data_IF_069685886624
#
_entry.id   IF_069685886624
#
_cell.length_a   1.000
_cell.length_b   1.000
_cell.length_c   1.000
_cell.angle_alpha   90.00
_cell.angle_beta   90.00
_cell.angle_gamma   90.00
#
_symmetry.space_group_name_H-M   'P 1'
#
loop_
_entity.id
_entity.type
_entity.pdbx_description
1 polymer ?
#
# COMPACT_ATOMS: atom_id res chain seq x y z
N UNK A 1 0.10 17.21 -7.73
CA UNK A 1 0.46 18.46 -7.15
C UNK A 1 1.06 18.33 -5.44
N UNK A 2 0.72 17.71 -4.97
CA UNK A 2 1.01 17.06 -3.20
C UNK A 2 2.13 16.40 -3.59
N UNK A 3 2.23 15.48 -4.55
CA UNK A 3 3.90 14.56 -4.43
C UNK A 3 5.00 15.81 -5.18
N UNK A 4 4.50 16.66 -5.72
CA UNK A 4 5.36 17.77 -6.39
C UNK A 4 5.88 18.84 -5.27
N UNK A 5 5.29 18.73 -4.27
CA UNK A 5 5.07 19.54 -2.79
C UNK A 5 6.03 18.95 -1.56
N UNK A 6 5.44 17.21 -1.85
CA UNK A 6 6.73 16.67 -1.35
C UNK A 6 8.24 16.73 -1.24
N UNK A 7 8.50 16.76 -3.06
CA UNK A 7 9.64 16.71 -3.43
C UNK A 7 10.16 18.02 -3.24
N UNK A 8 9.64 18.82 -3.28
CA UNK A 8 10.14 20.25 -3.61
C UNK A 8 10.09 20.64 -1.96
N UNK A 9 9.60 20.00 -0.94
CA UNK A 9 9.97 20.21 0.64
C UNK A 9 11.13 19.25 1.16
N UNK A 10 11.38 18.49 0.34
CA UNK A 10 12.62 17.52 0.85
C UNK A 10 13.59 18.36 0.43
N UNK A 11 13.93 18.85 -0.85
CA UNK A 11 14.69 19.59 -1.46
C UNK A 11 14.74 21.10 -0.98
N UNK A 12 14.06 21.82 -0.31
CA UNK A 12 13.84 23.04 0.07
C UNK A 12 14.40 22.81 1.89
N UNK A 13 14.18 22.25 2.66
CA UNK A 13 14.68 22.20 3.73
C UNK A 13 16.04 21.11 3.67
N UNK A 14 16.06 20.32 2.72
CA UNK A 14 17.54 19.77 2.60
C UNK A 14 16.88 18.39 3.28
N UNK A 15 16.57 17.76 3.54
CA UNK A 15 16.33 16.45 4.34
C UNK A 15 16.61 15.59 3.75
N UNK A 16 17.02 14.58 4.61
CA UNK A 16 17.78 13.58 4.33
C UNK A 16 16.90 12.34 3.57
N UNK A 17 15.69 12.23 4.22
CA UNK A 17 14.83 11.53 4.06
C UNK A 17 13.27 12.12 4.64
N UNK A 18 12.37 12.12 3.37
CA UNK A 18 11.10 12.37 3.77
C UNK A 18 9.81 11.44 4.06
N UNK A 19 9.18 11.73 5.15
CA UNK A 19 7.68 10.90 5.08
C UNK A 19 6.48 11.35 5.25
N UNK A 20 5.98 10.67 3.87
CA UNK A 20 4.57 11.12 3.70
C UNK A 20 3.46 10.49 4.97
N UNK A 21 2.97 11.51 5.61
CA UNK A 21 2.00 11.10 6.68
C UNK A 21 0.58 11.83 6.93
N UNK A 22 -0.17 11.19 7.20
CA UNK A 22 -1.54 11.48 7.86
C UNK A 22 -1.40 11.45 8.69
N UNK A 23 -2.74 12.39 9.43
CA UNK A 23 -3.33 12.70 10.57
C UNK A 23 -4.28 11.62 11.01
N UNK A 24 -4.37 10.63 12.23
CA UNK A 24 -5.45 9.84 12.19
C UNK A 24 -5.97 9.59 14.15
N UNK A 25 -7.20 9.32 13.96
CA UNK A 25 -7.78 9.28 15.34
C UNK A 25 -7.45 7.62 15.79
N UNK A 26 -8.06 7.47 16.99
CA UNK A 26 -7.45 6.30 17.76
C UNK A 26 -8.02 4.98 17.35
N UNK A 27 -8.92 4.86 16.40
CA UNK A 27 -9.36 3.73 16.14
C UNK A 27 -8.58 2.64 15.26
N UNK A 28 -7.86 3.39 14.54
CA UNK A 28 -7.09 2.70 13.72
C UNK A 28 -5.32 2.50 13.65
N UNK A 29 -4.84 3.91 14.85
CA UNK A 29 -3.72 4.34 14.93
C UNK A 29 -2.59 2.96 15.18
N UNK A 30 -3.35 1.36 15.30
CA UNK A 30 -2.38 0.66 15.93
C UNK A 30 -2.30 0.01 14.47
N UNK A 31 -2.64 0.21 13.38
CA UNK A 31 -1.83 -0.61 12.41
C UNK A 31 -1.65 0.29 11.19
N UNK A 32 -1.13 1.36 11.70
CA UNK A 32 -0.19 2.18 10.97
C UNK A 32 1.32 1.95 11.66
N UNK A 33 2.29 2.14 10.79
CA UNK A 33 3.61 2.94 11.53
C UNK A 33 3.26 4.57 12.11
N UNK A 34 3.30 4.54 13.21
CA UNK A 34 3.22 5.98 13.69
C UNK A 34 5.10 6.86 13.68
N UNK A 35 4.54 7.96 13.81
CA UNK A 35 5.70 9.19 14.30
C UNK A 35 5.32 9.83 15.03
N UNK A 36 6.25 10.71 15.85
CA UNK A 36 6.05 11.60 16.74
C UNK A 36 7.55 13.16 16.26
N UNK A 37 6.66 14.20 15.51
CA UNK A 37 7.61 15.54 15.47
C UNK A 37 8.14 16.31 16.28
N UNK A 38 9.12 17.41 15.97
CA UNK A 38 9.55 18.44 16.59
C UNK A 38 9.02 19.60 16.24
N UNK A 39 8.63 20.67 16.12
CA UNK A 39 8.48 22.08 15.48
C UNK A 39 9.03 22.31 14.58
N UNK A 40 9.82 21.51 14.10
CA UNK A 40 10.43 21.88 12.80
C UNK A 40 9.52 21.08 11.41
N UNK A 41 9.16 20.13 12.41
CA UNK A 41 8.43 18.98 11.24
C UNK A 41 10.03 17.41 11.60
N UNK A 42 10.98 17.87 11.93
CA UNK A 42 11.74 16.86 12.06
C UNK A 42 11.14 15.39 12.92
N UNK A 43 11.35 14.26 12.29
CA UNK A 43 10.34 12.96 12.70
C UNK A 43 11.27 12.63 14.43
N UNK A 44 11.15 12.86 15.32
CA UNK A 44 12.12 12.74 16.68
C UNK A 44 11.82 10.77 16.98
N UNK A 45 10.58 10.49 16.66
CA UNK A 45 10.40 8.61 17.22
C UNK A 45 9.63 8.48 15.65
N UNK A 46 10.10 6.94 15.33
CA UNK A 46 9.40 5.87 14.72
C UNK A 46 8.33 4.92 15.14
N UNK A 47 7.44 4.01 15.40
CA UNK A 47 6.87 2.69 15.74
C UNK A 47 6.21 2.16 15.17
N UNK A 48 6.58 1.54 14.50
CA UNK A 48 5.85 0.36 13.50
C UNK A 48 4.02 -0.35 14.16
N UNK A 49 3.26 -0.40 14.01
CA UNK A 49 1.93 -0.82 14.41
C UNK A 49 2.16 -0.97 15.99
N UNK A 50 2.51 -0.16 16.70
CA UNK A 50 2.47 -0.13 18.02
C UNK A 50 1.38 -0.19 18.86
N UNK A 51 1.54 -0.59 20.28
CA UNK A 51 -0.19 -1.43 20.68
C UNK A 51 -0.15 -0.88 22.10
N UNK A 52 -1.00 -0.85 22.92
CA UNK A 52 -0.74 -0.80 24.45
C UNK A 52 -0.57 0.55 24.80
N UNK A 53 0.48 0.12 25.97
CA UNK A 53 1.16 1.72 26.19
C UNK A 53 2.17 2.67 25.43
N UNK A 54 2.72 1.70 24.11
CA UNK A 54 3.35 2.30 23.02
C UNK A 54 2.72 3.00 22.42
N UNK A 55 1.52 2.77 21.82
CA UNK A 55 0.22 3.10 20.97
C UNK A 55 0.20 4.44 21.82
N UNK A 56 0.09 4.64 22.64
CA UNK A 56 -0.30 6.01 23.42
C UNK A 56 0.51 6.91 23.66
N UNK A 57 2.01 6.53 23.75
CA UNK A 57 3.34 7.24 23.68
C UNK A 57 3.37 7.52 22.36
N UNK A 58 2.69 7.66 21.34
CA UNK A 58 3.33 8.02 20.26
C UNK A 58 2.05 9.06 20.13
N UNK A 59 0.59 9.58 20.85
CA UNK A 59 0.46 10.92 20.56
C UNK A 59 1.30 12.33 20.20
N UNK A 60 0.98 12.94 19.45
CA UNK A 60 1.64 14.42 19.26
C UNK A 60 0.94 15.08 18.92
N UNK A 61 1.06 16.48 19.10
CA UNK A 61 0.65 17.92 18.46
C UNK A 61 0.14 17.91 17.76
N UNK A 62 -0.56 17.45 16.79
CA UNK A 62 -0.80 17.85 15.65
C UNK A 62 -1.56 19.21 14.69
N UNK A 63 -1.79 19.92 16.21
CA UNK A 63 -1.56 21.66 15.30
C UNK A 63 -0.15 21.87 14.58
N UNK A 64 1.21 21.05 14.84
CA UNK A 64 1.97 21.22 14.19
C UNK A 64 2.08 20.83 12.51
N UNK A 65 1.09 20.49 12.34
CA UNK A 65 0.53 20.11 10.55
C UNK A 65 -0.31 21.04 10.11
N UNK A 66 -1.07 21.85 11.04
CA UNK A 66 -2.24 23.16 10.74
C UNK A 66 -3.81 22.70 11.03
N UNK A 67 -3.45 21.52 11.97
CA UNK A 67 -4.97 21.06 12.54
C UNK A 67 -5.33 22.06 13.54
N UNK A 68 -6.78 22.45 13.37
CA UNK A 68 -7.43 23.49 14.76
C UNK A 68 -7.56 22.52 16.02
N UNK A 69 -6.86 23.50 17.09
CA UNK A 69 -7.15 22.71 18.28
C UNK A 69 -8.17 21.54 18.55
N UNK A 70 -8.93 21.68 18.33
CA UNK A 70 -10.20 20.43 18.13
C UNK A 70 -10.29 19.53 17.26
N UNK A 71 -9.66 19.67 16.37
CA UNK A 71 -9.48 18.48 15.18
C UNK A 71 -7.82 17.95 16.00
N UNK A 72 -7.17 18.22 16.35
CA UNK A 72 -6.05 17.89 16.34
C UNK A 72 -6.56 17.19 18.33
N UNK A 73 -7.28 17.26 18.97
CA UNK A 73 -7.70 16.47 19.37
C UNK A 73 -8.44 15.21 19.34
N UNK A 74 -9.48 15.06 18.10
CA UNK A 74 -9.69 13.81 17.23
C UNK A 74 -8.51 13.18 16.78
N UNK A 75 -7.55 13.68 15.69
CA UNK A 75 -6.91 13.26 15.27
C UNK A 75 -5.34 13.22 15.94
N UNK A 76 -5.03 12.78 16.83
CA UNK A 76 -3.70 12.74 17.83
C UNK A 76 -2.69 11.99 17.44
N UNK A 77 -2.67 11.23 16.15
CA UNK A 77 -1.61 10.57 15.83
C UNK A 77 -1.11 11.06 14.26
N UNK A 78 0.29 11.19 14.08
CA UNK A 78 0.46 10.92 12.90
C UNK A 78 0.86 9.55 12.19
N UNK A 79 0.37 9.08 11.14
CA UNK A 79 0.50 7.61 10.49
C UNK A 79 1.28 7.69 8.85
N UNK A 80 2.35 6.97 9.29
CA UNK A 80 2.81 7.06 7.91
C UNK A 80 2.02 6.55 6.55
N UNK A 81 2.05 7.43 5.50
CA UNK A 81 2.02 6.21 4.62
C UNK A 81 2.35 5.33 3.85
N UNK A 82 3.62 5.04 4.23
CA UNK A 82 4.73 4.10 3.06
C UNK A 82 5.41 4.84 2.11
N UNK A 83 5.47 6.03 1.97
CA UNK A 83 5.78 6.89 0.74
C UNK A 83 6.87 7.60 1.07
N UNK A 84 8.48 7.09 0.94
CA UNK A 84 9.51 7.69 1.59
C UNK A 84 10.15 8.34 0.08
N UNK A 85 10.87 9.62 0.90
CA UNK A 85 11.44 10.58 -0.31
C UNK A 85 13.06 10.28 -0.17
N UNK A 86 14.20 9.94 -0.45
CA UNK A 86 15.02 9.83 -0.04
C UNK A 86 16.50 10.56 -0.99
N UNK A 87 17.25 11.29 -0.30
CA UNK A 87 18.53 11.41 -0.94
C UNK A 87 18.75 10.27 -1.66
N UNK A 88 19.69 10.22 -2.70
CA UNK A 88 20.08 9.09 -3.58
C UNK A 88 21.11 8.75 -2.34
N UNK A 89 22.14 9.27 -1.96
CA UNK A 89 23.24 8.70 -1.60
C UNK A 89 23.03 7.95 0.11
N UNK A 90 21.89 8.54 0.94
CA UNK A 90 21.52 8.03 1.86
C UNK A 90 20.59 6.81 1.63
N UNK A 91 19.97 6.57 0.79
CA UNK A 91 19.44 5.60 0.65
C UNK A 91 20.60 4.86 -0.13
N UNK A 92 21.22 4.55 -0.64
CA UNK A 92 22.53 3.55 -0.84
C UNK A 92 23.44 3.46 0.54
N UNK A 93 23.73 4.22 1.16
CA UNK A 93 24.50 4.10 2.37
C UNK A 93 23.36 3.32 3.22
N UNK A 94 22.43 3.33 3.53
CA UNK A 94 21.27 2.98 4.55
C UNK A 94 21.49 0.88 3.89
N UNK A 95 20.72 0.96 2.76
CA UNK A 95 20.53 -0.17 1.94
C UNK A 95 21.97 -1.08 1.74
N UNK A 96 23.47 -0.67 1.53
CA UNK A 96 24.54 -0.93 0.84
C UNK A 96 25.34 -1.35 2.17
N UNK A 97 25.28 -0.51 2.97
CA UNK A 97 26.28 -0.81 4.20
C UNK A 97 25.97 -0.70 5.60
N UNK A 98 24.95 -0.28 6.15
CA UNK A 98 24.30 0.13 7.49
C UNK A 98 23.30 -0.82 7.54
N UNK A 99 22.03 -1.29 6.27
CA UNK A 99 21.61 -2.85 6.90
C UNK A 99 21.04 -3.33 5.65
N UNK A 100 22.68 -4.48 5.28
CA UNK A 100 22.27 -4.99 4.17
C UNK A 100 21.31 -6.57 3.91
N UNK A 101 21.11 -6.61 4.82
CA UNK A 101 20.23 -7.53 5.43
C UNK A 101 18.96 -7.64 6.21
N UNK A 102 18.32 -6.18 6.22
CA UNK A 102 16.88 -5.49 5.89
C UNK A 102 16.44 -5.94 5.42
N UNK A 103 15.22 -6.17 5.35
CA UNK A 103 13.89 -6.65 4.25
C UNK A 103 12.80 -5.51 4.16
N UNK A 104 12.49 -5.05 5.15
CA UNK A 104 11.50 -4.14 6.19
C UNK A 104 12.05 -2.44 6.10
N UNK A 105 11.17 -2.01 5.50
CA UNK A 105 11.33 0.31 5.67
C UNK A 105 10.84 0.17 7.09
N UNK A 106 9.46 -0.29 7.35
CA UNK A 106 8.88 0.14 8.76
C UNK A 106 9.03 -0.11 9.80
N UNK A 107 10.03 -1.56 9.98
CA UNK A 107 10.40 -1.80 11.03
C UNK A 107 11.82 -1.55 11.28
N UNK A 108 12.51 -2.03 10.30
CA UNK A 108 14.28 -1.79 10.40
C UNK A 108 14.62 -0.45 10.04
N UNK A 109 14.45 -0.13 8.65
CA UNK A 109 15.31 0.37 8.15
C UNK A 109 14.57 2.11 8.50
N UNK A 110 13.46 2.93 8.62
CA UNK A 110 13.09 4.11 9.26
C UNK A 110 13.57 4.16 10.45
N UNK A 111 12.61 3.37 11.37
CA UNK A 111 13.23 3.67 12.86
C UNK A 111 14.98 3.81 12.84
N UNK A 112 15.79 3.10 12.45
CA UNK A 112 16.82 3.92 12.64
C UNK A 112 17.77 4.69 12.26
N UNK A 113 17.28 4.96 10.82
CA UNK A 113 17.36 6.22 10.46
C UNK A 113 17.05 7.49 10.66
N UNK A 114 16.08 7.42 11.49
CA UNK A 114 15.17 8.56 12.25
C UNK A 114 16.67 8.90 13.38
N UNK A 115 17.14 7.77 13.83
CA UNK A 115 18.42 7.82 14.97
C UNK A 115 19.86 8.74 14.06
N UNK A 116 19.86 8.55 12.97
CA UNK A 116 21.64 9.13 12.47
C UNK A 116 21.26 10.24 11.73
N UNK A 117 19.65 10.19 11.02
CA UNK A 117 19.55 11.26 9.56
C UNK A 117 18.40 12.67 10.14
N UNK A 118 18.43 13.39 8.86
CA UNK A 118 17.77 14.44 9.00
C UNK A 118 16.52 13.79 8.36
N UNK A 119 15.31 13.39 9.13
CA UNK A 119 13.65 12.71 8.71
C UNK A 119 12.84 13.35 8.86
N UNK A 120 11.79 13.97 7.89
CA UNK A 120 11.04 15.21 7.74
C UNK A 120 9.72 14.84 7.72
N UNK A 121 8.84 15.17 8.21
CA UNK A 121 7.10 15.53 7.47
C UNK A 121 7.15 16.64 6.80
N UNK A 122 6.34 16.60 5.97
CA UNK A 122 5.96 17.70 4.77
C UNK A 122 4.81 18.53 5.94
N UNK A 123 4.65 19.66 5.62
CA UNK A 123 3.78 20.59 6.49
C UNK A 123 2.73 20.98 5.83
N UNK A 124 2.73 20.46 4.33
CA UNK A 124 1.38 20.57 3.71
C UNK A 124 0.15 19.84 4.35
N UNK A 125 -0.73 20.22 4.07
CA UNK A 125 -2.14 19.15 4.42
C UNK A 125 -1.84 18.28 3.63
N UNK A 126 -1.32 16.91 4.31
CA UNK A 126 -2.17 15.71 3.90
C UNK A 126 -3.32 14.95 4.05
N UNK A 127 -4.39 16.34 4.36
CA UNK A 127 -6.28 16.08 4.45
C UNK A 127 -6.78 17.10 3.68
N UNK A 128 -6.30 17.52 2.42
CA UNK A 128 -7.11 18.84 1.84
C UNK A 128 -8.00 17.83 0.80
N UNK A 129 -9.52 17.43 1.18
CA UNK A 129 -10.43 17.17 -0.05
C UNK A 129 -10.49 17.60 -1.43
N UNK A 130 -9.64 18.78 -1.36
CA UNK A 130 -9.86 19.32 -2.74
C UNK A 130 -8.04 19.11 -3.33
N UNK A 131 -7.35 18.58 -2.60
CA UNK A 131 -6.24 18.11 -3.41
C UNK A 131 -6.09 16.42 -3.29
N UNK A 132 -6.64 15.18 -3.95
CA UNK A 132 -6.11 14.26 -3.38
C UNK A 132 -4.83 13.37 -3.99
N UNK A 133 -4.03 12.40 -2.82
CA UNK A 133 -3.82 11.93 -2.67
C UNK A 133 -3.37 11.26 -4.11
N UNK A 134 -2.18 11.24 -5.06
CA UNK A 134 -1.40 11.10 -5.81
C UNK A 134 -0.36 10.05 -5.44
N UNK A 135 -0.37 8.62 -5.35
CA UNK A 135 0.92 7.44 -5.38
C UNK A 135 1.62 8.05 -6.54
N UNK A 136 2.87 7.64 -5.86
CA UNK A 136 3.91 7.62 -7.30
C UNK A 136 3.62 7.29 -8.58
N UNK A 137 3.58 7.93 -9.35
CA UNK A 137 3.66 7.54 -10.78
C UNK A 137 4.30 6.09 -11.12
N UNK A 138 3.60 5.23 -11.25
CA UNK A 138 3.92 4.51 -11.90
C UNK A 138 3.66 4.46 -13.16
N UNK A 139 4.90 4.02 -13.87
CA UNK A 139 5.07 3.91 -15.47
C UNK A 139 4.72 2.65 -15.75
N UNK A 140 3.38 2.46 -15.54
CA UNK A 140 2.61 1.17 -15.80
C UNK A 140 1.76 1.61 -17.30
N UNK A 141 1.69 0.65 -18.17
CA UNK A 141 1.03 0.51 -18.97
C UNK A 141 -0.74 0.90 -18.78
N UNK A 142 -1.47 1.42 -19.57
CA UNK A 142 -2.62 1.10 -19.48
C UNK A 142 -3.39 -0.12 -19.60
N UNK A 143 -4.37 -0.34 -18.75
CA UNK A 143 -4.84 -1.96 -18.71
C UNK A 143 -5.39 -1.85 -19.78
N UNK A 144 -5.40 -3.67 -20.82
CA UNK A 144 -5.47 -3.83 -21.33
C UNK A 144 -7.12 -4.69 -20.98
N UNK A 145 -7.99 -5.15 -22.18
CA UNK A 145 -9.36 -5.61 -21.72
C UNK A 145 -9.82 -6.05 -22.99
N UNK A 146 -10.12 -7.20 -23.06
CA UNK A 146 -10.05 -7.71 -24.31
C UNK A 146 -11.22 -8.78 -24.23
N UNK A 147 -12.62 -8.26 -25.09
CA UNK A 147 -13.97 -9.13 -24.87
C UNK A 147 -13.99 -9.69 -23.14
N UNK A 148 -14.42 -8.55 -22.40
CA UNK A 148 -14.76 -9.02 -20.92
C UNK A 148 -16.07 -8.51 -20.41
N UNK A 149 -16.43 -8.83 -19.65
CA UNK A 149 -17.94 -8.53 -18.80
C UNK A 149 -17.61 -7.98 -17.25
N UNK A 150 -17.70 -6.63 -17.08
CA UNK A 150 -17.28 -5.71 -16.08
C UNK A 150 -18.27 -4.87 -15.31
N UNK A 151 -18.61 -5.50 -14.12
CA UNK A 151 -19.72 -4.92 -12.88
C UNK A 151 -19.02 -4.87 -11.59
N UNK A 152 -19.46 -2.89 -11.76
CA UNK A 152 -19.19 -2.58 -10.42
C UNK A 152 -17.83 -2.61 -9.40
N UNK A 153 -16.69 -2.72 -10.33
CA UNK A 153 -15.34 -3.23 -9.90
C UNK A 153 -14.18 -2.00 -10.32
N UNK A 154 -13.62 -1.75 -9.75
CA UNK A 154 -12.25 -1.13 -9.36
C UNK A 154 -10.80 -2.04 -9.79
N UNK A 155 -10.05 -1.61 -11.04
CA UNK A 155 -9.30 -2.23 -11.74
C UNK A 155 -7.76 -1.25 -11.88
N UNK A 156 -7.25 -1.64 -11.37
CA UNK A 156 -5.78 -0.43 -11.32
C UNK A 156 -4.61 -0.76 -12.47
N UNK A 157 -4.27 0.43 -12.49
CA UNK A 157 -3.09 0.38 -14.46
C UNK A 157 -2.68 -0.84 -14.13
N UNK A 158 -2.07 -1.34 -15.65
CA UNK A 158 -0.90 -2.37 -16.04
C UNK A 158 -1.89 -3.32 -16.39
N UNK A 159 -2.97 -3.72 -15.90
CA UNK A 159 -3.89 -5.45 -15.98
C UNK A 159 -3.91 -5.40 -17.22
N UNK A 160 -4.14 -6.53 -17.33
CA UNK A 160 -4.65 -7.58 -18.80
C UNK A 160 -6.09 -8.46 -18.34
N UNK A 161 -6.69 -7.39 -18.76
CA UNK A 161 -8.38 -9.01 -18.36
C UNK A 161 -8.02 -9.14 -20.46
N UNK A 162 -8.68 -10.45 -20.04
CA UNK A 162 -9.36 -11.01 -21.20
C UNK A 162 -10.28 -12.95 -21.14
N UNK A 163 -11.20 -12.06 -22.20
CA UNK A 163 -12.55 -13.18 -22.12
C UNK A 163 -12.88 -14.04 -20.78
N UNK A 164 -12.89 -13.03 -19.63
CA UNK A 164 -13.42 -13.30 -18.21
C UNK A 164 -14.64 -12.06 -17.69
N UNK A 165 -14.89 -12.61 -16.65
CA UNK A 165 -16.21 -12.03 -16.05
C UNK A 165 -15.88 -11.29 -14.63
N UNK A 166 -16.03 -10.17 -14.38
CA UNK A 166 -15.41 -9.92 -13.43
C UNK A 166 -16.74 -8.70 -12.43
N UNK A 167 -17.00 -9.25 -11.32
CA UNK A 167 -18.41 -8.54 -10.39
C UNK A 167 -17.80 -7.94 -9.35
N UNK A 168 -18.33 -6.58 -9.12
CA UNK A 168 -17.89 -6.81 -7.18
C UNK A 168 -16.59 -6.33 -6.76
N UNK A 169 -15.69 -6.43 -7.01
CA UNK A 169 -14.39 -6.85 -7.00
C UNK A 169 -13.20 -5.32 -6.95
N UNK A 170 -11.89 -5.69 -6.28
CA UNK A 170 -10.77 -4.76 -6.69
C UNK A 170 -9.56 -5.71 -7.03
N UNK A 171 -9.10 -4.94 -8.65
CA UNK A 171 -7.80 -5.62 -9.03
C UNK A 171 -6.49 -4.78 -8.66
N UNK A 172 -5.55 -5.44 -7.87
CA UNK A 172 -4.48 -4.57 -7.82
C UNK A 172 -3.38 -4.47 -9.39
N UNK A 173 -2.35 -3.91 -9.41
CA UNK A 173 -1.83 -3.93 -10.36
C UNK A 173 -1.12 -4.98 -10.52
N UNK A 174 -0.84 -4.76 -12.25
CA UNK A 174 0.00 -5.62 -12.81
C UNK A 174 -0.23 -7.16 -13.39
N UNK A 175 -1.72 -7.22 -12.78
CA UNK A 175 -2.66 -8.64 -12.62
C UNK A 175 -3.01 -8.97 -14.24
N UNK A 176 -3.06 -9.97 -14.32
CA UNK A 176 -3.32 -11.11 -15.31
C UNK A 176 -4.42 -12.13 -15.32
N UNK A 177 -5.83 -11.57 -16.43
CA UNK A 177 -6.97 -12.58 -15.61
C UNK A 177 -7.15 -13.36 -17.21
N UNK A 178 -6.63 -14.54 -17.61
CA UNK A 178 -7.54 -14.74 -19.08
C UNK A 178 -8.92 -15.24 -18.77
N UNK A 179 -8.88 -16.05 -20.08
CA UNK A 179 -10.44 -16.58 -21.14
C UNK A 179 -11.17 -17.66 -19.81
N UNK A 180 -12.22 -17.51 -19.31
CA UNK A 180 -12.84 -18.55 -18.16
C UNK A 180 -12.86 -18.35 -16.83
N UNK A 181 -12.06 -17.46 -16.73
CA UNK A 181 -11.91 -16.43 -15.36
C UNK A 181 -13.15 -16.00 -14.91
N UNK A 182 -13.96 -16.54 -13.75
CA UNK A 182 -15.50 -15.69 -12.93
C UNK A 182 -14.69 -15.44 -11.85
N UNK A 183 -14.68 -13.94 -11.38
CA UNK A 183 -14.71 -13.20 -10.03
C UNK A 183 -15.82 -12.57 -10.03
N UNK A 184 -16.01 -12.47 -8.23
CA UNK A 184 -17.44 -11.98 -7.55
C UNK A 184 -16.82 -11.83 -5.65
N UNK A 185 -17.08 -10.54 -5.62
CA UNK A 185 -16.60 -10.39 -4.19
C UNK A 185 -15.59 -10.60 -4.24
N UNK A 186 -14.23 -10.12 -4.75
CA UNK A 186 -13.29 -10.41 -4.43
C UNK A 186 -12.32 -9.55 -4.20
N UNK A 187 -11.25 -9.38 -3.72
CA UNK A 187 -9.80 -8.35 -3.87
C UNK A 187 -8.72 -9.48 -4.45
N UNK A 188 -8.43 -8.99 -5.56
CA UNK A 188 -6.83 -9.50 -6.06
C UNK A 188 -5.85 -8.48 -5.38
N UNK A 189 -4.66 -8.67 -5.13
CA UNK A 189 -3.54 -8.06 -4.99
C UNK A 189 -3.03 -8.01 -5.89
N UNK A 190 -2.09 -7.13 -6.58
CA UNK A 190 -1.08 -6.93 -7.35
C UNK A 190 -0.23 -7.63 -7.17
N UNK A 191 0.57 -7.55 -8.74
CA UNK A 191 2.42 -7.69 -8.45
C UNK A 191 3.11 -6.68 -8.86
N UNK A 192 4.41 -6.94 -8.34
CA UNK A 192 5.60 -5.80 -8.40
C UNK A 192 6.38 -6.16 -9.47
N UNK A 193 5.66 -6.97 -10.30
CA UNK A 193 6.36 -7.37 -12.08
C UNK A 193 5.40 -8.39 -12.91
N UNK A 194 5.39 -7.95 -13.93
CA UNK A 194 4.77 -8.71 -15.27
C UNK A 194 5.70 -10.13 -15.76
N UNK A 195 5.07 -11.02 -15.45
CA UNK A 195 4.98 -12.73 -16.16
C UNK A 195 5.85 -12.24 -17.43
N UNK A 196 6.91 -13.00 -17.41
CA UNK A 196 7.61 -12.90 -18.81
C UNK A 196 6.94 -13.91 -20.20
N UNK A 197 7.63 -13.71 -21.13
CA UNK A 197 6.80 -14.90 -22.06
C UNK A 197 7.20 -16.69 -21.77
N UNK A 198 8.04 -16.68 -21.09
CA UNK A 198 8.40 -17.86 -21.08
C UNK A 198 7.47 -18.50 -19.64
N UNK A 199 7.29 -17.79 -18.78
CA UNK A 199 6.38 -17.65 -17.61
C UNK A 199 4.94 -17.79 -17.88
N UNK A 200 4.51 -16.80 -18.85
CA UNK A 200 3.03 -16.97 -19.54
C UNK A 200 2.85 -18.71 -20.78
N UNK A 201 4.13 -19.11 -21.11
CA UNK A 201 4.01 -20.06 -22.17
C UNK A 201 4.37 -21.31 -20.95
N UNK A 202 4.58 -21.16 -19.71
CA UNK A 202 4.51 -22.67 -18.68
C UNK A 202 3.19 -22.25 -18.02
N UNK A 203 2.44 -21.52 -18.13
CA UNK A 203 1.16 -21.38 -17.65
C UNK A 203 0.23 -22.39 -18.64
N UNK A 204 -1.08 -23.19 -18.26
CA UNK A 204 -1.83 -23.66 -18.84
C UNK A 204 -2.39 -22.75 -20.17
N UNK A 205 -2.50 -22.50 -20.90
CA UNK A 205 -2.91 -21.89 -22.33
C UNK A 205 -4.56 -21.49 -21.89
N UNK A 206 -5.32 -22.48 -20.79
CA UNK A 206 -6.69 -22.00 -21.19
C UNK A 206 -6.18 -21.60 -19.30
N UNK A 207 -7.18 -20.69 -18.98
CA UNK A 207 -7.92 -20.30 -17.43
C UNK A 207 -9.00 -21.16 -17.08
N UNK A 208 -8.98 -21.97 -17.94
CA UNK A 208 -10.42 -22.58 -17.96
C UNK A 208 -11.51 -22.76 -16.62
N UNK A 209 -12.03 -22.26 -15.83
CA UNK A 209 -13.00 -22.63 -15.22
C UNK A 209 -12.59 -22.20 -13.91
N UNK A 210 -11.92 -20.71 -13.98
CA UNK A 210 -11.60 -20.53 -12.81
C UNK A 210 -12.93 -19.55 -12.10
N UNK A 211 -13.43 -19.79 -10.69
CA UNK A 211 -14.68 -19.38 -10.20
C UNK A 211 -14.25 -19.34 -9.05
N UNK A 212 -13.73 -17.90 -8.76
CA UNK A 212 -13.79 -17.31 -7.27
C UNK A 212 -14.89 -16.37 -6.93
N UNK A 213 -15.65 -17.23 -5.90
CA UNK A 213 -17.10 -16.63 -5.28
C UNK A 213 -17.66 -17.23 -4.35
N UNK A 214 -16.88 -16.50 -3.09
CA UNK A 214 -17.53 -17.23 -1.63
C UNK A 214 -18.90 -17.37 -1.19
N UNK A 215 -19.49 -18.98 -2.73
CA UNK A 215 -20.90 -19.37 -2.43
C UNK A 215 -20.89 -19.64 -1.54
N UNK A 216 -20.68 -20.52 -0.55
CA UNK A 216 -21.00 -20.84 0.53
C UNK A 216 -20.98 -20.14 1.85
N UNK A 217 -20.75 -18.49 1.80
CA UNK A 217 -20.98 -17.76 2.86
C UNK A 217 -19.81 -17.74 3.95
N UNK A 218 -18.73 -18.20 3.55
CA UNK A 218 -17.72 -18.79 4.16
C UNK A 218 -16.78 -17.07 4.75
N UNK A 219 -16.93 -16.87 6.06
CA UNK A 219 -16.75 -15.83 6.84
C UNK A 219 -15.26 -15.32 7.27
N UNK A 220 -14.23 -15.67 7.16
CA UNK A 220 -12.86 -16.35 7.42
C UNK A 220 -12.37 -17.83 6.96
N UNK A 221 -11.92 -17.50 6.49
CA UNK A 221 -10.41 -18.93 5.37
C UNK A 221 -8.82 -18.41 5.85
N UNK A 222 -8.37 -19.15 5.97
CA UNK A 222 -6.92 -19.00 5.60
C UNK A 222 -6.10 -20.42 4.81
N UNK A 223 -6.00 -20.13 3.14
CA UNK A 223 -5.33 -21.17 2.78
C UNK A 223 -4.06 -20.55 1.66
N UNK A 224 -3.11 -20.11 2.32
CA UNK A 224 -1.91 -19.65 1.69
C UNK A 224 -1.15 -20.48 0.41
N UNK A 225 -1.90 -21.58 1.17
CA UNK A 225 -1.13 -22.86 -0.21
C UNK A 225 -1.64 -22.87 -1.59
N UNK A 226 -3.28 -22.52 -1.38
CA UNK A 226 -4.43 -22.42 -2.40
C UNK A 226 -3.93 -20.85 -2.88
N UNK A 227 -3.37 -20.02 -2.46
CA UNK A 227 -2.81 -18.66 -2.86
C UNK A 227 -4.20 -17.77 -2.77
N UNK A 228 -4.86 -18.04 -1.33
CA UNK A 228 -6.16 -17.17 -1.04
C UNK A 228 -6.08 -17.08 0.38
N UNK A 229 -7.21 -16.34 1.04
CA UNK A 229 -8.01 -16.07 2.72
C UNK A 229 -9.47 -15.42 2.04
N UNK A 230 -10.19 -15.64 3.32
CA UNK A 230 -10.99 -14.85 3.15
C UNK A 230 -11.50 -13.97 4.34
N UNK A 231 -11.73 -12.85 4.10
CA UNK A 231 -11.82 -12.21 5.74
C UNK A 231 -13.25 -11.42 5.31
N UNK A 232 -13.66 -11.53 6.71
CA UNK A 232 -15.63 -11.42 6.77
C UNK A 232 -16.44 -11.01 5.18
N UNK A 233 -16.28 -12.67 5.00
CA UNK A 233 -16.88 -12.67 3.64
C UNK A 233 -16.44 -12.39 1.88
N UNK A 234 -15.27 -11.82 2.39
CA UNK A 234 -14.13 -11.36 0.61
C UNK A 234 -13.44 -12.15 0.47
N UNK A 235 -13.24 -12.85 -0.34
CA UNK A 235 -11.70 -13.32 -0.89
C UNK A 235 -10.75 -12.31 -1.23
N UNK A 236 -9.79 -12.76 -0.65
CA UNK A 236 -8.72 -11.68 -0.95
C UNK A 236 -7.79 -12.90 -1.77
N UNK A 237 -6.98 -12.62 -2.69
CA UNK A 237 -6.27 -13.17 -3.61
C UNK A 237 -4.79 -12.61 -3.01
N UNK A 238 -4.17 -13.76 -2.52
CA UNK A 238 -2.77 -12.86 -1.97
C UNK A 238 -1.80 -12.26 -3.13
N UNK A 239 -0.59 -11.46 -2.86
CA UNK A 239 0.31 -11.30 -3.70
C UNK A 239 1.44 -12.64 -4.35
N UNK A 240 1.14 -12.37 -5.52
CA UNK A 240 2.52 -13.76 -6.85
C UNK A 240 1.24 -14.74 -6.67
N UNK A 241 0.21 -15.21 -5.92
CA UNK A 241 -0.89 -16.39 -5.71
C UNK A 241 -0.92 -16.49 -7.61
N UNK A 242 -0.89 -17.74 -8.20
CA UNK A 242 -1.01 -18.62 -8.93
C UNK A 242 -2.47 -19.63 -8.36
N UNK A 243 -3.39 -18.90 -8.90
CA UNK A 243 -4.78 -19.73 -8.79
C UNK A 243 -4.68 -20.97 -9.48
N UNK A 244 -5.35 -21.86 -9.18
CA UNK A 244 -5.21 -22.95 -10.33
C UNK A 244 -6.61 -23.56 -10.95
N UNK A 245 -6.30 -24.07 -12.58
CA UNK A 245 -7.79 -24.07 -13.27
C UNK A 245 -8.93 -25.34 -12.43
N UNK A 246 -9.92 -24.97 -12.70
CA UNK A 246 -10.70 -25.85 -12.33
C UNK A 246 -11.13 -25.21 -10.33
N UNK A 247 -10.44 -24.27 -9.69
CA UNK A 247 -10.58 -24.01 -8.52
C UNK A 247 -12.11 -23.27 -8.21
N UNK A 248 -12.82 -23.44 -7.42
CA UNK A 248 -14.26 -23.07 -7.17
C UNK A 248 -14.42 -22.99 -5.45
N UNK A 249 -14.00 -21.69 -5.42
CA UNK A 249 -14.47 -20.88 -3.69
C UNK A 249 -15.76 -20.62 -3.50
#
# INVERSE_FOLDING_TARGET
MVETDNAESHVDNNADITISCVTMGNSRASDYGLVTIDGRGRIVQFSEKPKGADLKAMQTDTTLLGLSPQEALKSPYIASMEVYIFKTEVLLKLLRWRFPASNDFGSEIIPAAVEEHDVQVPKSECYDPKTPFYPSPRHLPPTKIDKCRIKAALISHGCFLRECTVQHLVIGECSRLDSGVELQGTVMLGTDYYQTETEIASLPADGNDVIIANKDGVEEADRPDEGFYIRSGITIIAEKATIKNGTVI
#
